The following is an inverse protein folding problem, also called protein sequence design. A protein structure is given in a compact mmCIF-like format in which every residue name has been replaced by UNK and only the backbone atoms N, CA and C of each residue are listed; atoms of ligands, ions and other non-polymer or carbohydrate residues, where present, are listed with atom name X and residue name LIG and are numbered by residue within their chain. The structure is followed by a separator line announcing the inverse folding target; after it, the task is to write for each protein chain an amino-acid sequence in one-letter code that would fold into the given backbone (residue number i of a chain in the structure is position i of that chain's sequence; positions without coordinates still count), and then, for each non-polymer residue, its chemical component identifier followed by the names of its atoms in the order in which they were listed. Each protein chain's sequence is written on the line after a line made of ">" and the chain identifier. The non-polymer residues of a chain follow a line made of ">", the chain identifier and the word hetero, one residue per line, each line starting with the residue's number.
data_IF_819364436115
#
_entry.id   IF_819364436115
#
_cell.length_a   1.000
_cell.length_b   1.000
_cell.length_c   1.000
_cell.angle_alpha   90.00
_cell.angle_beta   90.00
_cell.angle_gamma   90.00
#
_symmetry.space_group_name_H-M   'P 1'
#
loop_
_entity.id
_entity.type
_entity.pdbx_description
1 polymer ?
#
# COMPACT_ATOMS: atom_id res chain seq x y z
N UNK A 1 -5.75 -32.83 12.66
CA UNK A 1 -6.49 -33.62 11.83
C UNK A 1 -5.69 -32.89 10.43
N UNK A 2 -5.22 -33.77 9.42
CA UNK A 2 -4.38 -33.39 8.03
C UNK A 2 -6.06 -33.45 7.61
N UNK A 3 -6.55 -32.18 6.82
CA UNK A 3 -7.08 -32.09 5.57
C UNK A 3 -6.21 -32.35 4.66
N UNK A 4 -6.68 -33.45 3.95
CA UNK A 4 -6.27 -33.75 2.70
C UNK A 4 -6.49 -32.91 1.57
N UNK A 5 -5.15 -32.37 1.22
CA UNK A 5 -5.27 -31.00 0.38
C UNK A 5 -5.77 -32.00 -0.80
N UNK A 6 -7.08 -31.60 -1.48
CA UNK A 6 -7.93 -32.00 -2.45
C UNK A 6 -6.96 -32.04 -3.45
N UNK A 7 -7.22 -33.11 -4.36
CA UNK A 7 -5.92 -33.74 -5.65
C UNK A 7 -6.60 -33.07 -7.07
N UNK A 8 -7.62 -31.84 -6.85
CA UNK A 8 -7.84 -31.58 -7.69
C UNK A 8 -7.08 -30.39 -8.41
N UNK A 9 -6.43 -29.74 -7.21
CA UNK A 9 -5.71 -28.28 -7.30
C UNK A 9 -4.83 -28.11 -7.68
N UNK A 10 -3.90 -29.74 -8.40
CA UNK A 10 -2.55 -29.22 -8.77
C UNK A 10 -2.73 -28.85 -10.48
N UNK A 11 -3.77 -28.61 -11.05
CA UNK A 11 -3.34 -28.87 -12.61
C UNK A 11 -2.81 -27.30 -12.66
N UNK A 12 -1.28 -27.52 -13.76
CA UNK A 12 -1.16 -25.72 -14.14
C UNK A 12 0.22 -25.37 -13.37
N UNK A 13 0.85 -25.69 -11.95
CA UNK A 13 1.80 -25.88 -11.37
C UNK A 13 2.68 -26.68 -11.38
N UNK A 14 4.39 -26.37 -11.27
CA UNK A 14 5.78 -26.83 -11.57
C UNK A 14 6.07 -27.41 -9.98
N UNK A 15 5.73 -27.04 -8.93
CA UNK A 15 5.73 -27.04 -7.87
C UNK A 15 4.17 -27.63 -6.85
N UNK A 16 4.44 -28.85 -5.93
CA UNK A 16 3.25 -28.43 -5.14
C UNK A 16 3.67 -27.97 -3.95
N UNK A 17 2.25 -27.44 -3.59
CA UNK A 17 2.13 -26.60 -2.71
C UNK A 17 2.36 -27.59 -1.45
N UNK A 18 3.71 -26.64 -0.36
CA UNK A 18 4.12 -27.32 0.88
C UNK A 18 3.94 -26.99 2.42
N UNK A 19 2.64 -25.91 1.91
CA UNK A 19 2.77 -25.36 3.12
C UNK A 19 1.75 -24.07 2.99
N UNK A 20 0.30 -23.87 3.83
CA UNK A 20 -0.39 -22.87 3.24
C UNK A 20 0.76 -21.21 3.51
N UNK A 21 -0.06 -20.20 3.41
CA UNK A 21 0.47 -18.62 3.75
C UNK A 21 -0.28 -18.34 4.53
N UNK A 22 0.58 -17.97 6.18
CA UNK A 22 0.82 -17.41 7.07
C UNK A 22 -0.20 -18.59 7.82
N UNK A 23 0.68 -19.85 8.41
CA UNK A 23 0.22 -21.15 8.93
C UNK A 23 -0.20 -20.39 10.27
N UNK A 24 0.51 -19.74 10.74
CA UNK A 24 -0.11 -19.11 12.65
C UNK A 24 -1.63 -18.36 12.27
N UNK A 25 -2.24 -17.96 11.33
CA UNK A 25 -2.99 -17.31 11.53
C UNK A 25 -3.99 -17.94 10.30
N UNK A 26 -3.89 -18.57 9.05
CA UNK A 26 -4.32 -19.11 8.14
C UNK A 26 -5.55 -19.94 8.37
N UNK A 27 -7.04 -19.74 8.01
CA UNK A 27 -8.57 -20.38 8.37
C UNK A 27 -8.26 -19.76 10.01
N UNK A 28 -8.66 -18.85 10.36
CA UNK A 28 -8.10 -18.58 11.75
C UNK A 28 -9.53 -18.29 12.07
N UNK A 29 -10.51 -17.45 11.42
CA UNK A 29 -11.60 -16.47 11.71
C UNK A 29 -12.42 -17.60 10.94
N UNK A 30 -13.88 -17.53 11.62
CA UNK A 30 -14.85 -18.83 11.09
C UNK A 30 -15.88 -17.76 10.92
N UNK A 31 -15.91 -17.87 9.37
CA UNK A 31 -16.97 -17.45 8.34
C UNK A 31 -18.62 -18.46 9.21
N UNK A 32 -19.79 -17.84 9.51
CA UNK A 32 -21.10 -18.17 9.66
C UNK A 32 -21.36 -18.71 8.39
N UNK A 33 -22.64 -19.96 8.25
CA UNK A 33 -23.47 -20.12 7.53
C UNK A 33 -24.51 -19.35 7.58
N UNK A 34 -24.67 -19.48 6.29
CA UNK A 34 -26.87 -18.54 5.71
C UNK A 34 -26.64 -17.74 6.51
N UNK A 35 -26.25 -16.55 7.08
CA UNK A 35 -26.67 -15.86 7.63
C UNK A 35 -26.47 -14.16 6.41
N UNK A 36 -27.50 -13.76 6.46
CA UNK A 36 -27.84 -12.34 6.10
C UNK A 36 -26.78 -11.53 5.54
N UNK A 37 -26.52 -10.94 4.30
CA UNK A 37 -25.97 -9.84 3.77
C UNK A 37 -25.00 -9.37 4.39
N UNK A 38 -25.31 -8.41 5.71
CA UNK A 38 -24.23 -7.93 6.35
C UNK A 38 -23.85 -8.25 7.32
N UNK A 39 -24.34 -9.58 8.06
CA UNK A 39 -23.78 -10.52 8.54
C UNK A 39 -22.03 -11.21 7.97
N UNK A 40 -22.54 -11.23 6.63
CA UNK A 40 -21.56 -12.37 6.21
C UNK A 40 -20.16 -11.11 5.48
N UNK A 41 -20.70 -9.81 5.06
CA UNK A 41 -19.96 -8.73 4.84
C UNK A 41 -18.86 -8.80 5.95
N UNK A 42 -19.52 -8.40 7.24
CA UNK A 42 -18.77 -8.15 8.61
C UNK A 42 -17.79 -9.58 9.44
N UNK A 43 -18.05 -10.57 8.61
CA UNK A 43 -17.39 -11.63 8.94
C UNK A 43 -15.90 -11.78 7.61
N UNK A 44 -16.47 -11.41 6.88
CA UNK A 44 -15.27 -11.16 5.57
C UNK A 44 -14.59 -9.99 5.53
N UNK A 45 -14.92 -8.79 6.18
CA UNK A 45 -14.46 -7.48 6.65
C UNK A 45 -13.28 -7.57 7.50
N UNK A 46 -12.76 -6.49 6.94
CA UNK A 46 -11.41 -6.92 7.83
C UNK A 46 -10.00 -6.50 7.06
N UNK A 47 -9.68 -7.71 6.27
CA UNK A 47 -8.52 -7.88 4.93
C UNK A 47 -8.48 -6.65 4.04
N UNK A 48 -9.52 -6.39 3.62
CA UNK A 48 -9.40 -4.77 2.73
C UNK A 48 -9.18 -3.60 3.72
N UNK A 49 -9.21 -3.54 5.12
CA UNK A 49 -8.89 -2.89 5.70
C UNK A 49 -7.12 -2.58 5.77
N UNK A 50 -7.04 -3.76 6.05
CA UNK A 50 -5.56 -4.21 6.62
C UNK A 50 -4.85 -3.35 5.42
N UNK A 51 -5.35 -3.62 3.73
CA UNK A 51 -4.44 -3.82 2.48
C UNK A 51 -4.83 -1.95 2.18
N UNK A 52 -5.98 -1.29 2.65
CA UNK A 52 -6.07 -0.11 2.18
C UNK A 52 -5.61 0.70 3.19
N UNK A 53 -4.77 0.69 4.57
CA UNK A 53 -3.69 1.03 5.16
C UNK A 53 -2.43 1.67 4.78
N UNK A 54 -2.17 0.32 3.76
CA UNK A 54 -0.78 0.84 2.62
C UNK A 54 -0.91 2.13 2.01
N UNK A 55 -2.38 2.02 1.37
CA UNK A 55 -2.41 3.26 0.65
C UNK A 55 -2.52 4.46 1.18
N UNK A 56 -2.30 5.02 2.20
CA UNK A 56 -2.18 5.37 3.42
C UNK A 56 -1.10 6.09 4.11
N UNK A 57 0.12 5.33 3.58
CA UNK A 57 1.39 5.95 4.21
C UNK A 57 2.05 7.39 3.43
N UNK A 58 2.99 7.46 4.60
CA UNK A 58 3.36 8.57 4.38
C UNK A 58 4.30 9.08 2.77
N UNK A 59 4.42 7.99 2.15
CA UNK A 59 4.91 7.72 0.80
C UNK A 59 3.71 8.63 0.24
N UNK A 60 2.69 8.15 0.29
CA UNK A 60 1.55 8.77 -0.79
C UNK A 60 1.47 10.31 -0.46
N UNK A 61 1.63 11.07 0.74
CA UNK A 61 1.13 12.33 1.44
C UNK A 61 2.30 12.95 0.57
N UNK A 62 3.77 12.48 0.62
CA UNK A 62 4.51 13.63 -0.31
C UNK A 62 4.38 13.91 -1.44
N UNK A 63 3.72 13.07 -2.41
CA UNK A 63 3.11 12.78 -3.80
C UNK A 63 1.81 13.35 -3.90
N UNK A 64 0.67 13.50 -3.10
CA UNK A 64 -0.26 14.12 -3.05
C UNK A 64 0.20 15.52 -2.30
N UNK A 65 0.54 16.18 -1.45
CA UNK A 65 1.02 17.02 -1.04
C UNK A 65 1.92 18.05 -2.44
N UNK A 66 2.70 17.45 -3.04
CA UNK A 66 3.47 18.34 -4.08
C UNK A 66 2.32 18.43 -5.02
N UNK A 67 1.50 17.15 -5.09
CA UNK A 67 1.01 17.74 -6.49
C UNK A 67 -0.75 18.48 -6.04
N UNK A 68 -0.97 18.74 -4.95
CA UNK A 68 -1.83 19.46 -4.72
C UNK A 68 -1.57 21.19 -4.50
N UNK A 69 -0.29 21.17 -4.31
CA UNK A 69 0.87 22.50 -3.78
C UNK A 69 0.84 23.18 -5.32
N UNK A 70 1.53 22.01 -6.20
CA UNK A 70 1.47 22.43 -7.32
C UNK A 70 0.72 22.87 -8.54
N UNK A 71 -0.29 21.77 -8.24
CA UNK A 71 -1.31 21.38 -9.95
C UNK A 71 -2.44 21.70 -9.26
N UNK A 72 -3.16 22.25 -8.12
CA UNK A 72 -4.14 22.76 -7.82
C UNK A 72 -5.33 20.93 -7.44
N UNK A 73 -6.60 21.16 -8.59
CA UNK A 73 -7.14 20.02 -8.18
C UNK A 73 -7.25 19.15 -9.41
N UNK A 74 -6.29 19.47 -10.28
CA UNK A 74 -5.82 18.61 -11.33
C UNK A 74 -5.63 17.79 -11.10
N UNK A 75 -4.59 16.77 -10.30
CA UNK A 75 -4.35 15.10 -10.33
C UNK A 75 -5.12 14.91 -9.19
N UNK A 76 -6.09 14.80 -8.99
CA UNK A 76 -7.41 14.24 -8.22
C UNK A 76 -7.61 13.33 -9.30
N UNK A 77 -7.58 12.94 -10.60
CA UNK A 77 -8.17 12.67 -11.62
C UNK A 77 -7.11 11.38 -11.38
N UNK A 78 -6.07 11.50 -11.33
CA UNK A 78 -4.91 10.56 -11.46
C UNK A 78 -4.89 9.42 -10.27
N UNK A 79 -5.42 10.40 -9.10
CA UNK A 79 -5.61 9.70 -7.53
C UNK A 79 -6.71 8.86 -8.04
N UNK A 80 -7.91 9.18 -8.70
CA UNK A 80 -8.93 8.40 -8.82
C UNK A 80 -8.70 6.98 -9.75
N UNK A 81 -7.96 7.29 -10.86
CA UNK A 81 -7.70 6.48 -11.87
C UNK A 81 -6.54 5.36 -11.28
N UNK A 82 -5.72 6.00 -10.64
CA UNK A 82 -4.67 5.08 -9.72
C UNK A 82 -5.47 4.15 -8.37
N UNK A 83 -6.21 4.89 -7.97
CA UNK A 83 -7.28 3.71 -6.76
C UNK A 83 -7.72 2.62 -7.91
N UNK A 84 -8.61 3.28 -9.30
CA UNK A 84 -9.16 2.34 -9.66
C UNK A 84 -8.44 1.17 -9.82
N UNK A 85 -7.61 0.89 -10.89
CA UNK A 85 -6.31 0.30 -11.15
C UNK A 85 -5.88 -0.54 -9.43
N UNK A 86 -5.70 0.38 -9.04
CA UNK A 86 -5.51 -0.87 -7.36
C UNK A 86 -6.27 -1.66 -6.88
N UNK A 87 -7.70 -1.21 -7.15
CA UNK A 87 -9.42 -1.87 -7.11
C UNK A 87 -9.01 -3.31 -7.97
N UNK A 88 -8.70 -3.08 -9.45
CA UNK A 88 -8.44 -3.64 -10.36
C UNK A 88 -7.55 -5.24 -9.73
N UNK A 89 -6.53 -4.53 -9.37
CA UNK A 89 -5.18 -5.41 -9.15
C UNK A 89 -5.43 -5.79 -7.68
N UNK A 90 -5.94 -5.36 -6.93
CA UNK A 90 -6.13 -6.15 -5.64
C UNK A 90 -7.33 -7.57 -5.46
N UNK A 91 -8.34 -7.04 -6.58
CA UNK A 91 -9.43 -7.93 -6.64
C UNK A 91 -8.33 -9.18 -7.20
N UNK A 92 -7.28 -8.80 -8.16
CA UNK A 92 -6.74 -10.07 -8.90
C UNK A 92 -5.86 -11.03 -7.76
N UNK A 93 -5.68 -10.18 -7.12
CA UNK A 93 -4.69 -10.58 -5.95
C UNK A 93 -5.45 -11.33 -4.72
N UNK A 94 -6.62 -11.12 -4.24
CA UNK A 94 -7.85 -11.85 -3.54
C UNK A 94 -8.08 -13.27 -4.35
N UNK A 95 -8.75 -13.48 -5.43
CA UNK A 95 -8.87 -13.85 -5.98
C UNK A 95 -8.15 -15.20 -6.44
N UNK A 96 -6.69 -14.83 -6.70
CA UNK A 96 -5.85 -15.57 -6.27
C UNK A 96 -5.51 -16.25 -5.16
N UNK A 97 -5.53 -15.90 -3.98
CA UNK A 97 -5.47 -16.54 -2.64
C UNK A 97 -6.77 -17.53 -2.21
N UNK A 98 -7.83 -16.51 -2.72
CA UNK A 98 -9.16 -17.39 -2.60
C UNK A 98 -9.34 -19.12 -3.88
N UNK A 99 -8.96 -18.67 -5.04
CA UNK A 99 -8.71 -19.85 -6.08
C UNK A 99 -7.73 -21.02 -5.53
N UNK A 100 -6.88 -20.60 -5.12
CA UNK A 100 -5.46 -21.03 -5.47
C UNK A 100 -5.20 -22.27 -4.35
N UNK A 101 -5.23 -21.05 -3.46
CA UNK A 101 -5.21 -21.57 -1.78
C UNK A 101 -3.40 -20.93 -1.81
N UNK A 102 -2.81 -20.05 -2.95
CA UNK A 102 -1.35 -19.72 -2.66
C UNK A 102 -1.53 -18.37 -2.51
N UNK A 103 -0.30 -17.89 -1.70
CA UNK A 103 -0.40 -16.56 -2.43
C UNK A 103 0.64 -16.11 -3.37
N UNK A 104 0.46 -15.02 -3.23
CA UNK A 104 1.23 -14.75 -5.01
C UNK A 104 2.80 -14.96 -5.35
N UNK A 105 3.56 -15.00 -3.71
CA UNK A 105 5.06 -15.16 -3.43
C UNK A 105 5.40 -16.45 -3.60
N UNK A 106 4.33 -17.33 -3.37
CA UNK A 106 4.00 -19.06 -3.31
C UNK A 106 3.55 -19.26 -4.57
N UNK A 107 2.61 -18.77 -5.51
CA UNK A 107 2.64 -18.91 -6.68
C UNK A 107 3.88 -18.80 -8.13
N UNK A 108 4.50 -17.73 -7.49
CA UNK A 108 5.30 -17.18 -8.42
C UNK A 108 6.70 -18.11 -8.38
N UNK A 109 6.76 -18.59 -6.96
CA UNK A 109 8.11 -19.76 -6.64
C UNK A 109 7.59 -21.31 -7.18
N UNK A 110 6.52 -21.42 -7.01
CA UNK A 110 5.52 -22.83 -7.98
C UNK A 110 5.73 -22.24 -9.34
N UNK A 111 5.58 -21.58 -10.22
CA UNK A 111 6.06 -21.42 -11.78
C UNK A 111 7.22 -21.32 -12.18
N UNK A 112 7.64 -19.94 -11.61
CA UNK A 112 8.83 -19.86 -12.32
C UNK A 112 10.58 -20.93 -11.53
N UNK A 113 11.54 -20.52 -12.71
CA UNK A 113 12.36 -21.24 -12.39
C UNK A 113 13.15 -20.98 -10.71
N UNK A 114 14.43 -21.59 -9.56
CA UNK A 114 14.63 -20.88 -8.75
C UNK A 114 15.23 -19.64 -8.92
N UNK A 115 16.36 -19.48 -10.30
CA UNK A 115 16.72 -17.62 -10.51
C UNK A 115 16.12 -16.49 -10.49
N UNK A 116 14.90 -16.87 -11.33
CA UNK A 116 14.02 -16.02 -11.55
C UNK A 116 13.32 -15.81 -10.08
N UNK A 117 12.68 -16.61 -9.72
CA UNK A 117 11.72 -16.85 -7.92
C UNK A 117 13.49 -15.98 -7.33
N UNK A 118 13.75 -16.11 -6.92
CA UNK A 118 15.06 -15.43 -6.07
C UNK A 118 15.18 -14.16 -6.48
N UNK A 119 15.45 -13.64 -7.73
CA UNK A 119 15.32 -12.63 -8.31
C UNK A 119 13.75 -11.70 -8.25
N UNK A 120 13.03 -12.18 -7.77
CA UNK A 120 11.80 -11.61 -8.08
C UNK A 120 11.86 -10.99 -6.14
N UNK A 121 12.84 -11.99 -5.20
CA UNK A 121 12.36 -11.72 -4.09
C UNK A 121 13.22 -10.90 -3.52
N UNK A 122 14.42 -10.53 -4.30
CA UNK A 122 15.16 -9.71 -4.33
C UNK A 122 14.81 -8.17 -4.30
N UNK A 123 14.43 -8.20 -5.82
CA UNK A 123 13.60 -6.82 -5.89
C UNK A 123 11.96 -6.91 -4.88
N UNK A 124 11.95 -7.77 -4.12
CA UNK A 124 10.38 -7.40 -2.95
C UNK A 124 10.78 -7.15 -2.02
N UNK A 125 12.01 -7.72 -1.14
CA UNK A 125 12.77 -6.98 -0.25
C UNK A 125 13.38 -5.87 -0.07
N UNK A 126 13.91 -5.41 -1.54
CA UNK A 126 14.17 -3.90 -1.72
C UNK A 126 13.26 -3.02 -1.63
N UNK A 127 12.03 -3.22 -2.45
CA UNK A 127 10.59 -2.62 -2.15
C UNK A 127 10.33 -2.58 -0.74
N UNK A 128 10.00 -3.41 -0.02
CA UNK A 128 9.86 -3.39 0.95
C UNK A 128 10.88 -2.31 2.06
N UNK A 129 12.27 -2.87 1.79
CA UNK A 129 12.78 -1.91 2.93
C UNK A 129 13.02 -0.70 2.26
N UNK A 130 12.59 -0.40 1.07
CA UNK A 130 12.27 1.34 0.59
C UNK A 130 10.92 1.75 1.13
N UNK A 131 10.46 1.08 1.11
CA UNK A 131 8.27 1.51 2.11
C UNK A 131 8.88 1.70 3.61
N UNK A 132 9.82 0.50 4.11
CA UNK A 132 9.77 0.74 5.63
C UNK A 132 11.18 2.02 5.66
N UNK A 133 11.35 2.55 4.76
CA UNK A 133 12.43 3.68 4.62
C UNK A 133 11.92 4.91 4.90
N UNK A 134 10.33 5.08 4.04
CA UNK A 134 9.71 6.39 4.02
C UNK A 134 8.65 6.18 5.51
N UNK A 135 8.32 5.21 6.00
CA UNK A 135 7.57 5.01 7.36
C UNK A 135 8.65 5.63 8.57
N UNK A 136 9.91 4.94 8.47
CA UNK A 136 11.12 5.84 9.44
C UNK A 136 11.19 7.19 9.30
N UNK A 137 11.39 7.40 8.38
CA UNK A 137 11.39 9.25 7.42
C UNK A 137 9.72 10.04 7.87
N UNK A 138 8.93 9.00 7.73
CA UNK A 138 7.50 9.85 8.02
C UNK A 138 7.11 9.97 9.57
N UNK A 139 7.86 8.97 10.62
CA UNK A 139 7.49 8.90 11.42
C UNK A 139 8.61 9.44 12.93
N UNK A 140 9.41 9.85 12.04
CA UNK A 140 10.38 10.68 12.46
C UNK A 140 10.17 11.81 12.47
N UNK A 141 9.86 12.99 11.03
CA UNK A 141 9.16 13.74 11.19
C UNK A 141 8.50 14.12 12.15
N UNK A 142 7.49 13.32 12.30
CA UNK A 142 6.28 13.65 12.88
C UNK A 142 6.78 13.82 14.32
N UNK A 143 7.55 13.08 14.95
CA UNK A 143 8.18 13.14 16.09
C UNK A 143 8.85 14.22 16.41
N UNK A 144 9.80 14.98 15.34
CA UNK A 144 10.80 16.24 15.33
C UNK A 144 8.99 17.24 15.35
N UNK A 145 8.04 17.44 14.35
CA UNK A 145 7.29 18.73 14.33
C UNK A 145 6.03 18.17 15.62
N UNK A 146 5.72 17.11 16.10
CA UNK A 146 5.17 17.25 17.57
C UNK A 146 6.38 17.37 18.96
N UNK A 147 6.93 16.77 19.32
CA UNK A 147 7.90 17.43 20.26
C UNK A 147 9.51 18.02 20.19
N UNK A 148 9.51 18.29 19.00
CA UNK A 148 10.81 19.16 18.97
C UNK A 148 12.07 18.45 18.89
N UNK A 149 12.26 16.68 18.92
CA UNK A 149 12.76 15.59 19.01
C UNK A 149 13.95 15.95 17.86
N UNK A 150 15.37 15.62 17.74
CA UNK A 150 16.21 15.61 16.32
C UNK A 150 15.59 14.53 15.41
N UNK A 151 15.61 14.89 14.21
CA UNK A 151 15.71 13.91 13.18
C UNK A 151 16.24 12.72 13.66
N UNK A 152 17.85 12.47 13.48
CA UNK A 152 18.48 11.19 13.91
C UNK A 152 17.97 10.42 15.11
N UNK A 153 17.27 10.93 15.99
CA UNK A 153 16.93 11.00 17.71
C UNK A 153 15.55 10.53 17.08
N UNK A 154 14.94 10.91 16.66
CA UNK A 154 13.21 10.15 16.17
C UNK A 154 13.49 9.23 15.24
N UNK A 155 14.46 9.08 14.03
CA UNK A 155 14.51 7.72 13.57
C UNK A 155 15.46 6.67 14.19
N UNK A 156 16.13 6.36 15.08
CA UNK A 156 16.57 5.78 16.59
C UNK A 156 15.14 5.66 17.53
N UNK A 157 14.20 6.54 17.44
CA UNK A 157 13.32 6.13 18.41
C UNK A 157 12.29 5.07 17.82
N UNK A 158 11.95 5.25 16.67
CA UNK A 158 11.12 4.44 15.50
C UNK A 158 11.77 2.83 15.16
N UNK A 159 12.95 2.73 15.92
CA UNK A 159 13.51 1.36 15.99
C UNK A 159 12.97 0.73 16.65
N UNK A 160 12.23 1.54 18.29
CA UNK A 160 11.21 0.80 19.09
C UNK A 160 10.09 0.29 18.56
N UNK A 161 9.40 0.62 17.49
CA UNK A 161 8.60 -0.32 16.91
C UNK A 161 8.27 -1.78 16.62
N UNK A 162 9.32 -2.06 17.11
CA UNK A 162 9.63 -3.90 17.27
C UNK A 162 8.89 -4.18 18.25
N UNK A 163 8.66 -3.52 19.49
CA UNK A 163 8.25 -3.56 20.71
C UNK A 163 6.52 -3.90 20.18
N UNK A 164 5.70 -2.54 19.17
CA UNK A 164 4.58 -2.75 19.13
C UNK A 164 4.46 -4.06 18.31
N UNK A 165 4.62 -4.29 16.99
CA UNK A 165 5.20 -5.65 16.67
C UNK A 165 5.50 -7.19 17.81
N UNK A 166 6.18 -7.22 18.82
CA UNK A 166 6.24 -7.85 19.63
C UNK A 166 4.79 -8.50 20.78
N UNK A 167 4.22 -6.71 20.90
CA UNK A 167 3.00 -7.33 21.84
C UNK A 167 1.77 -7.85 20.88
N UNK A 168 2.25 -7.54 19.65
CA UNK A 168 0.82 -7.91 18.65
C UNK A 168 0.99 -9.34 18.30
N UNK A 169 2.18 -9.73 18.62
CA UNK A 169 2.61 -11.18 17.64
C UNK A 169 1.64 -12.16 18.48
N UNK A 170 1.76 -12.24 19.42
CA UNK A 170 0.79 -13.17 20.39
C UNK A 170 -0.69 -12.49 20.32
N UNK A 171 -1.06 -11.74 20.12
CA UNK A 171 -2.50 -11.34 19.77
C UNK A 171 -3.75 -11.46 18.75
N UNK A 172 -4.92 -12.10 18.63
CA UNK A 172 -5.74 -12.38 17.51
C UNK A 172 -5.93 -11.90 16.31
N UNK A 173 -5.76 -11.76 15.42
CA UNK A 173 -5.70 -11.30 13.88
C UNK A 173 -7.28 -10.03 14.18
N UNK A 174 -8.43 -10.50 14.68
CA UNK A 174 -9.44 -9.29 14.97
C UNK A 174 -8.77 -7.68 16.13
N UNK A 175 -7.21 -8.26 16.61
CA UNK A 175 -6.93 -7.12 17.22
C UNK A 175 -5.91 -6.27 16.64
N UNK A 176 -5.46 -7.16 15.59
CA UNK A 176 -4.91 -6.31 14.43
C UNK A 176 -5.31 -5.20 13.88
N UNK A 177 -6.69 -5.98 12.81
CA UNK A 177 -8.08 -5.17 12.59
C UNK A 177 -8.48 -4.32 13.43
N UNK A 178 -8.69 -3.97 14.44
CA UNK A 178 -9.31 -3.21 15.13
C UNK A 178 -8.59 -2.02 15.66
N UNK A 179 -6.76 -2.15 15.01
CA UNK A 179 -5.92 -1.44 15.66
C UNK A 179 -5.87 -0.47 14.54
N UNK A 180 -5.43 -1.29 13.50
CA UNK A 180 -5.92 -0.50 11.87
C UNK A 180 -6.59 0.16 11.71
N UNK A 181 -7.72 -0.22 11.87
CA UNK A 181 -9.52 0.48 12.02
C UNK A 181 -9.08 2.12 12.77
N UNK A 182 -8.50 2.14 13.61
CA UNK A 182 -8.24 3.12 14.93
C UNK A 182 -7.35 4.19 14.01
N UNK A 183 -6.20 3.79 13.78
CA UNK A 183 -5.38 4.67 12.92
C UNK A 183 -5.88 5.34 11.30
N UNK A 184 -6.57 4.07 10.89
CA UNK A 184 -7.58 5.02 9.98
C UNK A 184 -8.62 5.95 10.37
N UNK A 185 -9.25 5.96 11.20
CA UNK A 185 -9.78 7.22 11.94
C UNK A 185 -9.24 7.85 11.97
N UNK A 186 -8.65 7.63 12.73
CA UNK A 186 -7.83 9.18 13.17
C UNK A 186 -7.00 9.85 12.39
N UNK A 187 -6.71 9.35 11.07
CA UNK A 187 -6.05 10.03 9.96
C UNK A 187 -7.54 10.47 9.45
N UNK A 188 -8.61 10.03 9.41
CA UNK A 188 -9.77 10.33 8.74
C UNK A 188 -10.58 12.02 9.56
N UNK A 189 -10.29 11.67 10.87
CA UNK A 189 -10.42 12.95 11.13
C UNK A 189 -9.90 14.18 11.75
N UNK A 190 -8.90 14.03 11.65
CA UNK A 190 -7.14 14.95 11.65
C UNK A 190 -7.71 15.77 9.91
N UNK A 191 -7.66 14.71 8.67
CA UNK A 191 -7.91 15.72 7.72
C UNK A 191 -9.50 15.96 7.28
N UNK A 192 -10.18 15.71 7.74
CA UNK A 192 -11.77 15.97 7.94
C UNK A 192 -11.85 17.05 8.39
N UNK A 193 -11.27 16.93 9.44
CA UNK A 193 -11.53 18.87 10.07
C UNK A 193 -10.42 19.80 9.40
N UNK A 194 -9.41 19.43 8.92
CA UNK A 194 -8.48 20.25 8.29
C UNK A 194 -9.52 20.77 7.09
N UNK A 195 -9.83 19.99 6.22
CA UNK A 195 -10.60 20.10 4.88
C UNK A 195 -11.64 20.84 5.24
N UNK A 196 -12.37 20.66 6.30
CA UNK A 196 -13.96 21.40 6.58
C UNK A 196 -13.30 22.87 6.95
N UNK A 197 -11.81 23.27 7.98
CA UNK A 197 -11.58 24.15 7.76
C UNK A 197 -11.48 24.57 6.53
N UNK A 198 -10.28 24.36 5.54
CA UNK A 198 -9.92 25.35 4.92
C UNK A 198 -10.83 25.53 3.75
N UNK A 199 -12.27 25.11 3.66
CA UNK A 199 -13.10 25.31 2.94
C UNK A 199 -12.97 25.79 1.03
N UNK A 200 -12.71 24.42 1.01
CA UNK A 200 -12.14 23.79 -0.69
C UNK A 200 -13.02 24.39 -1.52
N UNK A 201 -13.20 24.72 -2.85
CA UNK A 201 -14.06 24.82 -3.35
C UNK A 201 -14.80 23.64 -4.36
N UNK A 202 -15.53 23.45 -4.08
CA UNK A 202 -16.32 22.20 -4.81
C UNK A 202 -16.63 22.17 -5.80
N UNK A 203 -16.80 22.88 -6.72
CA UNK A 203 -16.45 23.03 -8.29
C UNK A 203 -15.62 22.85 -8.75
N UNK A 204 -14.45 23.20 -7.82
CA UNK A 204 -12.80 22.69 -8.69
C UNK A 204 -12.48 21.55 -7.99
N UNK A 205 -12.95 20.98 -6.71
CA UNK A 205 -12.72 19.37 -6.75
C UNK A 205 -13.65 18.42 -7.64
N UNK A 206 -14.88 19.05 -7.99
CA UNK A 206 -15.73 18.42 -8.93
C UNK A 206 -15.12 18.15 -10.76
N UNK A 207 -14.91 19.41 -10.86
CA UNK A 207 -13.54 19.52 -12.39
C UNK A 207 -12.52 18.41 -12.35
N UNK A 208 -11.46 18.10 -11.27
CA UNK A 208 -10.14 18.22 -10.84
C UNK A 208 -10.83 16.74 -11.06
N UNK A 209 -11.87 15.95 -10.72
CA UNK A 209 -11.97 14.73 -11.14
C UNK A 209 -12.35 14.53 -12.73
N UNK A 210 -12.41 15.13 -13.30
CA UNK A 210 -12.60 15.27 -14.87
C UNK A 210 -10.51 14.97 -15.70
N UNK A 211 -10.11 13.85 -16.28
CA UNK A 211 -8.94 13.89 -16.84
C UNK A 211 -8.75 15.35 -17.83
N UNK A 212 -7.63 16.12 -17.92
CA UNK A 212 -7.20 16.98 -18.90
C UNK A 212 -6.20 16.28 -19.29
N UNK A 213 -5.64 16.61 -20.65
CA UNK A 213 -4.79 16.49 -21.31
C UNK A 213 -3.48 17.05 -20.99
N UNK A 214 -3.87 18.24 -19.78
CA UNK A 214 -2.47 19.27 -19.22
C UNK A 214 -1.46 18.30 -18.56
N UNK A 215 -2.11 16.85 -17.95
CA UNK A 215 -1.36 16.15 -16.94
C UNK A 215 -0.20 15.23 -17.95
N UNK A 216 -0.69 14.93 -19.01
CA UNK A 216 0.71 14.27 -19.96
C UNK A 216 1.29 14.96 -20.70
N UNK A 217 0.83 16.53 -20.99
CA UNK A 217 1.74 17.36 -21.68
C UNK A 217 2.84 18.40 -21.07
N UNK A 218 2.46 18.18 -19.75
CA UNK A 218 3.77 19.11 -18.72
C UNK A 218 4.24 17.69 -18.28
N UNK A 219 5.28 18.04 -18.42
CA UNK A 219 6.70 17.22 -18.08
C UNK A 219 6.73 17.34 -16.26
N UNK A 220 6.49 18.02 -15.68
CA UNK A 220 6.07 17.93 -13.94
C UNK A 220 4.84 17.24 -13.16
N UNK A 221 3.68 18.38 -14.11
CA UNK A 221 2.59 16.95 -13.60
C UNK A 221 2.59 15.99 -13.96
N UNK A 222 3.33 15.01 -15.41
CA UNK A 222 3.31 13.94 -15.36
C UNK A 222 4.24 13.07 -14.00
N UNK A 223 5.54 13.58 -14.08
CA UNK A 223 6.10 13.46 -12.92
C UNK A 223 5.49 13.03 -11.55
N UNK A 224 5.05 13.90 -11.40
CA UNK A 224 3.90 13.89 -9.79
C UNK A 224 3.16 12.81 -10.18
N UNK A 225 2.41 12.73 -11.00
CA UNK A 225 1.41 11.57 -11.81
C UNK A 225 1.78 10.46 -11.68
N UNK A 226 2.92 10.40 -11.95
CA UNK A 226 3.65 8.65 -12.48
C UNK A 226 3.92 8.41 -11.02
N UNK A 227 4.50 9.28 -9.93
CA UNK A 227 4.75 9.09 -8.55
C UNK A 227 3.27 8.93 -7.76
N UNK A 228 2.31 9.78 -7.73
CA UNK A 228 0.83 9.25 -7.70
C UNK A 228 0.66 7.58 -7.73
N UNK A 229 1.04 7.20 -9.38
CA UNK A 229 0.37 6.07 -9.23
C UNK A 229 1.56 4.52 -8.87
N UNK A 230 2.69 4.96 -8.70
CA UNK A 230 3.65 4.15 -7.85
C UNK A 230 3.40 4.21 -6.52
N UNK A 231 3.21 5.22 -5.73
CA UNK A 231 2.99 5.26 -4.31
C UNK A 231 1.43 4.82 -4.07
N UNK A 232 0.64 5.14 -5.07
CA UNK A 232 -0.76 4.09 -4.71
C UNK A 232 -0.73 3.18 -4.61
N UNK A 233 -0.17 1.95 -5.93
CA UNK A 233 -0.45 0.57 -5.89
C UNK A 233 1.18 -0.01 -5.72
N UNK A 234 1.06 -0.12 -4.23
CA UNK A 234 2.41 -1.14 -3.47
C UNK A 234 2.73 -2.34 -3.71
N UNK A 235 3.11 -2.48 -4.27
CA UNK A 235 3.20 -4.47 -4.82
C UNK A 235 3.64 -5.30 -3.70
N UNK A 236 3.88 -4.63 -2.38
CA UNK A 236 3.69 -5.65 -1.19
C UNK A 236 2.26 -5.35 -0.96
N UNK A 237 1.97 -4.91 -0.96
CA UNK A 237 0.19 -5.40 -0.90
C UNK A 237 -0.34 -5.84 -1.73
N UNK A 238 -0.20 -6.05 -3.13
CA UNK A 238 -0.97 -7.69 -3.82
C UNK A 238 -0.22 -8.86 -3.31
N UNK A 239 1.03 -8.93 -2.24
CA UNK A 239 1.60 -10.12 -1.93
C UNK A 239 0.91 -10.47 -0.44
N UNK A 240 0.53 -9.53 0.18
CA UNK A 240 -0.19 -9.30 1.86
C UNK A 240 -1.95 -9.77 1.24
N UNK A 241 -2.05 -8.74 0.39
CA UNK A 241 -3.59 -9.29 0.39
C UNK A 241 -4.36 -10.78 -0.12
N UNK A 242 -3.18 -11.17 -1.00
CA UNK A 242 -3.69 -12.64 -2.10
C UNK A 242 -3.24 -13.79 -0.39
N UNK A 243 -2.77 -13.04 0.69
CA UNK A 243 -2.30 -14.12 1.81
C UNK A 243 -4.04 -14.05 3.14
N UNK A 244 -4.29 -12.73 2.87
CA UNK A 244 -4.51 -12.40 4.66
C UNK A 244 -6.11 -12.52 3.93
N UNK A 245 -6.68 -12.86 2.71
CA UNK A 245 -7.81 -13.80 2.56
C UNK A 245 -8.02 -15.00 2.33
N UNK A 246 -6.68 -15.41 2.94
CA UNK A 246 -6.57 -16.76 3.17
C UNK A 246 -7.21 -17.54 4.92
N UNK A 247 -6.99 -16.05 5.55
CA UNK A 247 -7.68 -15.86 7.27
C UNK A 247 -9.31 -16.22 7.54
N UNK A 248 -9.67 -16.30 6.57
CA UNK A 248 -11.23 -16.74 7.18
C UNK A 248 -11.51 -18.23 6.37
N UNK A 249 -11.96 -18.84 7.50
CA UNK A 249 -12.27 -20.17 7.36
C UNK A 249 -13.57 -20.86 6.48
N UNK A 250 -13.21 -20.88 5.23
CA UNK A 250 -14.61 -20.95 4.37
C UNK A 250 -14.19 -22.24 3.52
N UNK A 251 -15.31 -23.41 3.60
CA UNK A 251 -14.85 -24.14 2.35
C UNK A 251 -14.22 -24.28 1.35
N UNK A 252 -13.36 -24.80 0.96
CA UNK A 252 -12.78 -25.02 -0.78
C UNK A 252 -13.84 -25.39 -1.74
N UNK A 253 -15.02 -25.86 -1.71
CA UNK A 253 -16.17 -25.77 -2.40
C UNK A 253 -16.21 -24.93 -3.68
N UNK A 254 -16.47 -24.99 -4.86
CA UNK A 254 -17.19 -23.76 -5.57
C UNK A 254 -17.73 -22.86 -5.27
N UNK A 255 -19.21 -22.84 -4.69
CA UNK A 255 -19.99 -21.97 -4.24
C UNK A 255 -19.31 -21.24 -3.11
N UNK A 256 -18.86 -21.85 -2.18
CA UNK A 256 -18.16 -20.79 -0.75
C UNK A 256 -16.50 -20.08 -1.34
N UNK A 257 -16.17 -20.27 -2.71
CA UNK A 257 -15.19 -19.54 -2.89
C UNK A 257 -15.55 -18.85 -3.84
N UNK A 258 -17.12 -18.80 -4.78
CA UNK A 258 -17.52 -17.70 -5.23
C UNK A 258 -18.18 -16.61 -4.45
N UNK A 259 -18.72 -17.23 -3.48
CA UNK A 259 -19.22 -16.10 -2.46
C UNK A 259 -17.81 -15.59 -1.48
N UNK A 260 -17.31 -15.99 -0.88
CA UNK A 260 -15.87 -15.73 -0.36
C UNK A 260 -15.11 -14.36 -1.40
N UNK A 261 -15.12 -14.91 -2.78
CA UNK A 261 -14.29 -13.48 -3.82
C UNK A 261 -15.52 -12.56 -3.84
N UNK A 262 -16.61 -12.45 -3.61
CA UNK A 262 -17.77 -11.65 -3.51
C UNK A 262 -17.35 -10.59 -2.79
N UNK A 263 -17.45 -11.26 -1.39
CA UNK A 263 -17.29 -10.42 0.12
C UNK A 263 -16.07 -10.16 -0.04
N UNK A 264 -14.46 -10.51 -0.44
CA UNK A 264 -13.60 -9.86 0.00
C UNK A 264 -13.28 -8.85 -1.19
N UNK A 265 -14.03 -8.89 -2.31
CA UNK A 265 -14.11 -7.47 -3.21
C UNK A 265 -14.91 -6.44 -2.67
N UNK A 266 -15.95 -6.68 -2.40
CA UNK A 266 -17.06 -5.64 -1.65
C UNK A 266 -15.92 -5.17 -0.38
N UNK A 267 -15.39 -6.18 0.46
CA UNK A 267 -15.03 -5.54 1.10
C UNK A 267 -13.79 -4.56 1.06
N UNK A 268 -12.56 -5.39 -0.26
CA UNK A 268 -11.26 -4.30 -0.62
C UNK A 268 -11.87 -2.91 -1.22
N UNK A 269 -12.72 -3.29 -1.97
CA UNK A 269 -13.14 -2.36 -2.98
C UNK A 269 -13.87 -1.32 -2.14
N UNK A 270 -14.76 -1.40 -0.68
CA UNK A 270 -15.00 -0.36 -0.07
C UNK A 270 -13.59 0.30 0.59
N UNK A 271 -12.45 -0.23 1.29
CA UNK A 271 -11.88 -0.13 2.01
C UNK A 271 -10.83 1.01 1.62
N UNK A 272 -10.65 0.78 -0.02
CA UNK A 272 -9.68 1.08 -1.12
C UNK A 272 -10.37 2.49 -1.58
N UNK A 273 -12.17 2.63 -1.52
CA UNK A 273 -12.33 3.95 -1.98
C UNK A 273 -12.34 4.76 -1.22
N UNK A 274 -12.11 4.13 0.49
CA UNK A 274 -12.06 5.23 1.42
C UNK A 274 -10.51 5.70 1.50
N UNK A 275 -9.73 4.88 1.38
CA UNK A 275 -8.50 5.45 0.64
C UNK A 275 -7.74 6.44 0.11
N UNK A 276 -9.13 6.22 -1.30
CA UNK A 276 -9.12 7.03 -2.29
C UNK A 276 -9.44 8.75 -1.76
N UNK A 277 -10.58 8.52 -0.93
CA UNK A 277 -11.01 9.62 0.22
C UNK A 277 -9.82 10.55 0.84
N UNK A 278 -8.99 10.10 1.72
CA UNK A 278 -8.23 10.43 2.27
C UNK A 278 -7.28 10.95 1.36
N UNK A 279 -6.51 10.15 0.02
CA UNK A 279 -5.36 10.93 -0.82
C UNK A 279 -6.18 11.91 -1.49
N UNK A 280 -7.05 12.03 -1.63
CA UNK A 280 -7.84 12.96 -2.64
C UNK A 280 -7.63 14.34 -1.34
N UNK A 281 -8.16 13.99 -0.20
CA UNK A 281 -8.48 15.16 0.86
C UNK A 281 -6.52 15.67 1.38
N UNK A 282 -5.92 15.00 1.09
CA UNK A 282 -4.42 15.39 1.24
C UNK A 282 -4.20 16.07 0.06
N UNK A 283 -4.19 16.16 -0.84
CA UNK A 283 -4.44 16.68 -2.51
C UNK A 283 -5.00 18.57 -2.15
N UNK A 284 -6.47 18.18 -1.89
CA UNK A 284 -7.70 19.13 -2.16
C UNK A 284 -6.86 20.07 -0.50
N UNK A 285 -6.75 19.74 0.38
CA UNK A 285 -5.95 20.37 1.47
C UNK A 285 -4.68 21.31 1.11
N UNK A 286 -3.68 20.76 0.36
CA UNK A 286 -2.56 21.03 -0.12
C UNK A 286 -3.13 22.09 -1.30
N UNK A 287 -3.94 22.10 -2.11
CA UNK A 287 -4.42 22.76 -3.27
C UNK A 287 -5.04 24.35 -2.62
N UNK A 288 -6.36 23.95 -1.68
CA UNK A 288 -6.63 25.00 -0.70
C UNK A 288 -5.76 25.67 0.04
N UNK A 289 -4.75 25.09 0.30
CA UNK A 289 -3.75 25.99 1.16
C UNK A 289 -3.13 26.52 0.41
N UNK A 290 -2.18 25.67 -0.57
CA UNK A 290 -0.75 26.22 -1.11
C UNK A 290 -0.53 26.80 -2.65
N UNK A 291 -1.44 26.54 -3.38
CA UNK A 291 -1.58 26.49 -4.76
C UNK A 291 -2.73 28.38 -4.98
N UNK A 292 -1.55 28.66 -5.95
CA UNK A 292 -1.31 29.95 -6.05
C UNK A 292 -1.11 31.03 -5.22
N UNK A 293 -0.25 30.40 -4.17
CA UNK A 293 0.24 31.29 -3.09
C UNK A 293 1.96 31.69 -3.45
N UNK A 294 2.62 32.33 -2.79
CA UNK A 294 3.80 31.72 -2.77
C UNK A 294 4.62 30.98 -2.01
N UNK A 295 3.55 29.81 -1.45
CA UNK A 295 4.08 28.94 -0.94
C UNK A 295 3.79 27.58 -2.06
N UNK A 296 3.43 27.45 -2.91
CA UNK A 296 3.17 26.85 -3.88
C UNK A 296 4.49 25.84 -4.58
N UNK A 297 5.54 25.99 -4.27
CA UNK A 297 7.35 25.29 -3.84
C UNK A 297 6.76 24.89 -2.78
N UNK A 298 6.08 24.52 -1.69
CA UNK A 298 6.12 23.27 -1.08
C UNK A 298 6.10 21.93 -1.48
N UNK A 299 6.94 21.08 -1.20
CA UNK A 299 6.74 20.10 -1.73
C UNK A 299 7.27 18.79 -0.55
N UNK A 300 7.74 19.37 0.92
CA UNK A 300 7.98 18.41 1.92
C UNK A 300 6.86 18.61 2.93
N UNK A 301 6.95 17.15 3.57
CA UNK A 301 6.19 17.28 4.51
C UNK A 301 6.05 18.38 5.80
N UNK A 302 7.09 18.32 6.05
CA UNK A 302 8.07 19.58 6.95
C UNK A 302 7.30 20.82 6.84
N UNK A 303 7.34 21.29 5.78
CA UNK A 303 7.27 22.69 5.42
C UNK A 303 5.45 22.75 5.11
N UNK A 304 4.55 21.66 4.91
CA UNK A 304 3.03 21.59 4.95
C UNK A 304 2.80 21.68 6.44
N UNK A 305 3.51 21.18 7.53
CA UNK A 305 3.24 21.14 8.65
C UNK A 305 3.08 22.91 9.10
N UNK A 306 4.11 23.64 9.13
CA UNK A 306 4.74 24.64 9.44
C UNK A 306 3.90 26.27 8.78
N UNK A 307 3.09 25.35 7.42
CA UNK A 307 2.85 26.51 6.83
C UNK A 307 1.03 26.53 7.14
N UNK A 308 0.48 25.19 7.68
CA UNK A 308 -1.00 24.50 7.44
C UNK A 308 -1.65 25.59 8.77
N UNK A 309 -1.10 25.50 10.19
CA UNK A 309 -1.70 26.53 10.88
C UNK A 309 -1.70 27.93 10.66
N UNK A 310 -1.01 28.65 10.17
CA UNK A 310 -0.89 29.83 9.99
C UNK A 310 -2.01 30.22 8.49
N UNK A 311 -1.77 29.32 7.44
CA UNK A 311 -2.53 29.30 5.99
C UNK A 311 -3.86 29.23 6.56
N UNK A 312 -4.30 28.42 7.18
CA UNK A 312 -5.43 27.78 7.46
C UNK A 312 -6.58 28.62 8.90
N UNK A 313 -5.74 29.63 9.28
CA UNK A 313 -5.87 30.54 10.86
C UNK A 313 -5.98 30.02 11.87
N UNK A 314 -5.76 27.97 12.13
CA UNK A 314 -6.06 27.78 13.11
C UNK A 314 -5.24 26.92 14.00
N UNK A 315 -4.59 27.72 14.99
CA UNK A 315 -3.47 26.81 15.92
C UNK A 315 -3.15 25.00 15.38
N UNK A 316 -4.32 24.27 15.54
CA UNK A 316 -4.47 22.97 16.25
C UNK A 316 -4.07 22.32 14.56
N UNK A 317 -4.15 23.18 13.70
CA UNK A 317 -4.21 22.36 12.45
C UNK A 317 -2.57 21.50 11.93
N UNK A 318 -1.56 21.99 12.29
CA UNK A 318 -0.35 21.28 11.81
C UNK A 318 -0.14 20.52 12.89
N UNK A 319 -0.66 20.26 14.22
CA UNK A 319 -0.70 19.56 15.22
C UNK A 319 -1.49 18.03 14.63
N UNK A 320 -2.34 18.47 14.32
CA UNK A 320 -3.58 16.88 13.66
C UNK A 320 -3.02 17.09 12.54
N UNK A 321 -2.34 17.69 11.87
CA UNK A 321 -1.47 16.79 10.70
C UNK A 321 -0.04 15.96 11.02
N UNK A 322 0.39 16.50 12.08
CA UNK A 322 1.26 15.48 12.61
C UNK A 322 1.23 14.40 13.46
N UNK A 323 -0.02 14.30 14.24
CA UNK A 323 -0.58 13.50 14.55
C UNK A 323 -0.95 12.40 13.85
N UNK A 324 -1.57 12.82 12.73
CA UNK A 324 -1.99 11.61 11.42
C UNK A 324 -1.01 11.14 10.74
N UNK A 325 0.39 12.16 10.43
CA UNK A 325 1.59 11.26 10.31
C UNK A 325 1.78 10.12 10.56
N UNK A 326 2.25 10.61 12.17
CA UNK A 326 2.76 9.35 13.11
C UNK A 326 1.60 8.27 13.03
N UNK A 327 0.23 8.59 13.28
CA UNK A 327 -0.40 7.45 12.91
C UNK A 327 -0.16 6.30 11.35
N UNK A 328 -0.32 7.18 10.50
CA UNK A 328 -0.01 7.03 9.14
C UNK A 328 1.64 5.40 9.54
N UNK A 329 2.41 6.23 10.05
CA UNK A 329 3.84 5.73 10.28
C UNK A 329 3.57 3.89 10.49
N UNK A 330 2.68 4.46 12.22
CA UNK A 330 2.69 2.81 12.95
C UNK A 330 2.06 2.13 12.00
N UNK A 331 0.66 2.27 11.43
CA UNK A 331 0.25 1.82 10.72
C UNK A 331 0.73 1.00 9.70
N UNK A 332 1.56 1.29 8.68
CA UNK A 332 2.31 0.43 7.42
C UNK A 332 3.20 -0.24 7.91
N UNK A 333 3.98 -0.45 9.68
CA UNK A 333 4.83 -0.74 10.09
C UNK A 333 4.14 -2.10 10.45
N UNK A 334 2.97 -2.49 10.24
CA UNK A 334 2.44 -3.84 10.57
C UNK A 334 2.07 -4.58 9.40
N UNK A 335 2.12 -3.84 8.42
CA UNK A 335 1.53 -4.81 6.87
C UNK A 335 2.72 -4.64 6.11
N UNK A 336 3.75 -3.95 6.58
CA UNK A 336 5.13 -4.58 5.86
C UNK A 336 5.79 -5.64 6.80
N UNK A 337 5.57 -5.80 7.93
CA UNK A 337 5.83 -6.79 8.61
C UNK A 337 5.61 -8.27 7.98
N UNK A 338 3.81 -7.84 7.60
CA UNK A 338 3.25 -9.36 7.52
C UNK A 338 3.79 -9.66 5.80
N UNK A 339 3.52 -8.74 4.91
CA UNK A 339 3.86 -8.50 3.68
C UNK A 339 4.96 -8.91 3.37
N UNK A 340 6.09 -8.71 4.40
CA UNK A 340 7.65 -9.38 4.16
C UNK A 340 7.79 -10.81 4.79
N UNK A 341 6.73 -10.90 5.51
CA UNK A 341 6.77 -12.33 6.00
C UNK A 341 6.05 -13.40 5.14
N UNK A 342 4.99 -13.25 4.46
CA UNK A 342 4.75 -13.64 2.93
C UNK A 342 5.42 -13.62 1.80
N UNK A 343 6.02 -13.04 1.85
CA UNK A 343 7.45 -13.04 0.48
C UNK A 343 8.20 -13.40 0.69
N UNK A 344 9.08 -13.47 2.38
CA UNK A 344 10.27 -14.50 2.17
C UNK A 344 9.75 -16.26 2.41
N UNK A 345 8.49 -16.47 3.34
CA UNK A 345 8.11 -17.58 3.45
C UNK A 345 7.24 -18.43 2.01
N UNK A 346 6.98 -17.29 1.25
CA UNK A 346 6.62 -17.62 -0.33
C UNK A 346 7.82 -18.16 -1.65
N UNK A 347 8.64 -16.96 -1.16
CA UNK A 347 9.43 -17.40 -2.21
C UNK A 347 10.72 -18.46 -1.90
N UNK A 348 11.48 -18.26 -0.43
CA UNK A 348 12.68 -18.96 -0.27
C UNK A 348 12.13 -19.98 0.77
N UNK A 349 10.52 -20.00 1.28
CA UNK A 349 10.46 -21.02 2.48
C UNK A 349 11.32 -20.89 3.92
N UNK A 350 11.80 -19.77 4.06
CA UNK A 350 12.42 -19.63 5.07
C UNK A 350 11.53 -18.71 5.90
N UNK A 351 11.24 -18.91 7.49
CA UNK A 351 10.54 -19.03 8.39
C UNK A 351 11.20 -18.18 9.62
N UNK A 352 11.11 -16.59 9.49
CA UNK A 352 11.71 -16.08 10.76
C UNK A 352 10.54 -15.59 12.10
N UNK A 353 10.79 -15.11 12.74
CA UNK A 353 9.87 -14.64 14.03
C UNK A 353 9.64 -13.16 13.71
N UNK A 354 8.35 -13.02 13.33
CA UNK A 354 8.22 -11.38 13.31
C UNK A 354 8.81 -10.40 13.52
N UNK A 355 9.11 -10.42 15.08
CA UNK A 355 9.65 -9.55 15.14
C UNK A 355 11.43 -9.56 15.13
N UNK A 356 12.35 -10.68 14.72
CA UNK A 356 13.61 -11.02 14.42
C UNK A 356 13.68 -10.49 12.51
N UNK A 357 12.55 -10.58 11.88
CA UNK A 357 11.86 -10.04 10.75
C UNK A 357 12.08 -8.42 10.87
N UNK A 358 11.32 -8.04 11.68
CA UNK A 358 11.17 -6.39 11.50
C UNK A 358 12.29 -5.72 12.05
N UNK A 359 13.16 -6.29 12.80
CA UNK A 359 14.46 -5.89 12.94
C UNK A 359 15.30 -5.67 12.07
N UNK A 360 15.28 -6.66 11.24
CA UNK A 360 16.73 -6.94 10.21
C UNK A 360 16.21 -5.58 9.39
N UNK A 361 14.70 -5.65 8.54
CA UNK A 361 14.58 -4.72 7.91
C UNK A 361 14.86 -3.05 8.10
N UNK A 362 13.62 -3.12 9.67
CA UNK A 362 14.33 -1.51 10.43
C UNK A 362 15.78 -1.54 10.47
N UNK A 363 16.72 -1.93 10.77
CA UNK A 363 18.02 -1.60 10.53
C UNK A 363 18.30 -1.74 9.40
N UNK A 364 18.05 -2.32 8.28
CA UNK A 364 18.55 -1.68 6.59
C UNK A 364 17.62 -0.76 6.22
N UNK A 365 16.36 0.09 6.26
CA UNK A 365 15.86 1.19 6.33
C UNK A 365 16.37 2.09 7.43
N UNK A 366 16.67 2.16 8.75
CA UNK A 366 17.31 2.92 9.45
C UNK A 366 18.67 3.43 8.82
N UNK A 367 19.47 3.25 8.77
CA UNK A 367 21.22 3.05 8.51
C UNK A 367 21.23 4.09 7.51
N UNK A 368 20.57 3.80 6.11
CA UNK A 368 20.60 5.10 5.22
C UNK A 368 19.69 6.17 5.54
N UNK A 369 18.68 6.28 6.56
CA UNK A 369 18.23 7.19 6.43
C UNK A 369 19.30 7.79 7.88
N UNK A 370 19.48 7.70 8.39
CA UNK A 370 20.40 8.22 9.33
C UNK A 370 22.02 8.79 8.46
N UNK A 371 22.03 8.07 7.55
CA UNK A 371 23.50 8.49 7.34
C UNK A 371 23.10 10.36 6.25
N UNK A 372 22.08 9.76 5.29
CA UNK A 372 21.54 10.83 4.41
C UNK A 372 21.20 12.33 5.42
N UNK A 373 20.06 11.57 6.94
CA UNK A 373 19.96 13.00 7.67
C UNK A 373 21.57 13.51 7.96
N UNK A 374 22.44 13.11 8.59
CA UNK A 374 23.36 13.76 8.99
C UNK A 374 24.24 14.06 7.81
N UNK A 375 24.06 13.96 6.44
CA UNK A 375 24.64 14.46 5.55
C UNK A 375 24.33 15.63 5.18
N UNK A 376 23.40 15.72 4.92
CA UNK A 376 22.14 16.11 3.77
C UNK A 376 20.67 17.34 4.45
N UNK A 377 20.51 16.90 6.18
CA UNK A 377 19.92 17.45 6.60
C UNK A 377 18.80 17.24 6.45
N UNK A 378 17.21 17.49 6.36
CA UNK A 378 15.73 17.48 6.12
C UNK A 378 15.56 17.45 5.00
N UNK A 379 16.30 18.21 4.15
CA UNK A 379 15.91 18.77 1.95
C UNK A 379 17.12 17.27 2.00
N UNK A 380 17.62 16.15 2.28
CA UNK A 380 18.16 15.04 1.87
C UNK A 380 17.36 13.87 2.43
N UNK A 381 16.59 14.14 3.20
CA UNK A 381 15.27 13.23 3.83
C UNK A 381 14.45 12.92 2.72
N UNK A 382 13.82 14.25 2.37
CA UNK A 382 12.94 14.29 1.64
C UNK A 382 12.86 13.71 0.32
N UNK A 383 14.13 14.20 -0.46
CA UNK A 383 14.49 13.30 -1.80
C UNK A 383 14.44 11.60 -1.67
N UNK A 384 15.14 11.40 -0.27
CA UNK A 384 15.06 9.81 -0.08
C UNK A 384 13.94 9.48 0.55
N UNK A 385 12.36 10.40 0.68
CA UNK A 385 11.16 9.43 0.92
C UNK A 385 11.00 9.44 -0.64
N UNK A 386 11.03 10.19 -1.84
CA UNK A 386 10.36 10.14 -2.95
C UNK A 386 11.43 9.02 -3.56
N UNK A 387 13.04 9.17 -3.47
CA UNK A 387 13.48 7.60 -3.84
C UNK A 387 12.89 6.42 -3.78
N UNK A 388 12.61 6.32 -2.24
CA UNK A 388 11.60 4.81 -2.07
C UNK A 388 10.60 5.06 -3.04
N UNK A 389 9.47 5.79 -3.05
CA UNK A 389 8.12 5.56 -3.93
C UNK A 389 8.87 5.05 -5.43
N UNK A 390 10.06 5.59 -6.44
CA UNK A 390 10.76 5.11 -7.58
C UNK A 390 11.14 3.86 -7.05
N UNK A 391 11.21 2.91 -6.38
CA UNK A 391 12.12 1.89 -5.57
C UNK A 391 10.79 1.06 -6.25
N UNK A 392 9.52 1.35 -5.22
CA UNK A 392 8.45 0.78 -5.00
C UNK A 392 7.57 0.64 -6.25
N UNK A 393 7.64 1.82 -7.00
CA UNK A 393 6.78 1.47 -8.62
C UNK A 393 7.52 0.90 -9.42
N UNK A 394 9.21 1.05 -9.57
CA UNK A 394 9.97 -0.25 -10.29
C UNK A 394 9.56 -1.39 -9.94
N UNK A 395 9.25 -1.72 -9.00
CA UNK A 395 8.95 -3.40 -8.23
C UNK A 395 7.40 -3.94 -8.69
N UNK A 396 6.42 -2.97 -8.69
CA UNK A 396 5.14 -2.62 -9.20
C UNK A 396 4.95 -3.74 -10.30
N UNK A 397 5.74 -3.45 -11.09
CA UNK A 397 5.68 -4.43 -12.58
C UNK A 397 5.93 -5.65 -12.38
N UNK A 398 6.57 -6.30 -11.64
CA UNK A 398 7.47 -7.95 -11.24
C UNK A 398 6.38 -8.15 -10.54
N UNK A 399 5.63 -7.60 -9.55
CA UNK A 399 4.21 -8.12 -8.90
C UNK A 399 2.83 -8.82 -10.22
N UNK A 400 2.77 -7.59 -10.66
CA UNK A 400 1.50 -7.26 -11.63
C UNK A 400 1.70 -8.15 -12.50
N UNK A 401 3.15 -8.33 -13.37
CA UNK A 401 3.21 -9.16 -14.91
C UNK A 401 2.49 -10.90 -14.29
N UNK A 402 3.02 -11.80 -13.18
CA UNK A 402 2.51 -12.86 -12.67
C UNK A 402 1.66 -12.65 -12.54
N UNK A 403 0.80 -11.85 -11.63
CA UNK A 403 -0.34 -11.51 -11.16
C UNK A 403 -1.30 -11.48 -12.23
N UNK A 404 -1.36 -11.00 -13.07
CA UNK A 404 -2.44 -11.61 -14.16
C UNK A 404 -2.32 -12.36 -15.06
N UNK A 405 -1.10 -13.19 -15.70
CA UNK A 405 -0.25 -14.37 -15.96
C UNK A 405 -1.53 -15.51 -15.35
N UNK A 406 -1.33 -15.16 -13.78
CA UNK A 406 -1.93 -16.83 -12.96
C UNK A 406 -3.01 -16.51 -12.76
N UNK A 407 -3.82 -15.25 -12.86
CA UNK A 407 -5.35 -14.98 -12.90
C UNK A 407 -5.78 -15.45 -14.32
N UNK A 408 -5.16 -15.32 -15.42
CA UNK A 408 -5.61 -15.36 -16.53
C UNK A 408 -5.55 -16.94 -17.00
N UNK A 409 -4.84 -17.44 -16.50
CA UNK A 409 -4.63 -19.26 -16.89
C UNK A 409 -5.65 -20.06 -16.41
N UNK A 410 -6.48 -20.68 -17.49
CA UNK A 410 -7.68 -21.54 -16.89
C UNK A 410 -6.79 -23.26 -16.36
N UNK A 411 -6.08 -23.42 -16.68
CA UNK A 411 -4.96 -24.40 -15.52
C UNK A 411 -4.99 -23.97 -14.07
N UNK A 412 -4.84 -23.01 -13.96
CA UNK A 412 -4.77 -22.73 -12.57
C UNK A 412 -6.01 -22.16 -11.79
N UNK A 413 -6.33 -21.41 -12.55
CA UNK A 413 -7.72 -20.72 -11.85
C UNK A 413 -9.40 -21.61 -12.25
N UNK A 414 -8.79 -22.65 -13.05
CA UNK A 414 -9.92 -23.26 -13.51
C UNK A 414 -11.70 -22.26 -13.94
N UNK A 415 -12.67 -23.15 -13.10
CA UNK A 415 -13.86 -22.02 -13.77
C UNK A 415 -13.70 -20.64 -13.01
N UNK A 416 -13.19 -20.49 -12.27
CA UNK A 416 -12.56 -19.17 -11.77
C UNK A 416 -11.79 -18.45 -12.20
N UNK A 417 -11.32 -18.82 -13.68
CA UNK A 417 -10.34 -17.61 -15.07
C UNK A 417 -11.00 -16.39 -15.15
N UNK A 418 -10.54 -15.46 -15.05
CA UNK A 418 -10.75 -14.28 -15.55
C UNK A 418 -11.67 -14.14 -16.88
N UNK A 419 -12.49 -13.21 -16.72
CA UNK A 419 -13.37 -13.01 -18.22
C UNK A 419 -12.59 -12.69 -19.16
N UNK A 420 -12.83 -12.67 -20.68
CA UNK A 420 -11.67 -11.81 -21.60
C UNK A 420 -11.65 -9.92 -21.54
N UNK A 421 -12.64 -9.49 -21.21
CA UNK A 421 -12.68 -8.43 -20.80
C UNK A 421 -11.53 -7.69 -19.83
N UNK A 422 -11.75 -8.39 -18.83
CA UNK A 422 -10.96 -8.39 -17.77
C UNK A 422 -9.65 -9.01 -17.85
N UNK A 423 -9.26 -9.72 -18.58
CA UNK A 423 -7.84 -10.21 -18.91
C UNK A 423 -7.08 -9.02 -19.73
N UNK A 424 -7.60 -8.38 -21.29
CA UNK A 424 -7.35 -7.36 -22.03
C UNK A 424 -7.45 -6.53 -20.88
N UNK A 425 -8.15 -5.78 -20.02
CA UNK A 425 -8.12 -4.93 -19.13
C UNK A 425 -7.00 -4.66 -18.22
N UNK A 426 -6.90 -5.80 -17.94
CA UNK A 426 -5.59 -5.70 -17.06
C UNK A 426 -4.00 -6.02 -17.44
N UNK A 427 -3.62 -6.89 -18.77
CA UNK A 427 -2.66 -7.05 -19.55
C UNK A 427 -2.19 -5.23 -20.52
N UNK A 428 -3.49 -4.49 -20.37
CA UNK A 428 -3.26 -3.49 -20.88
C UNK A 428 -2.56 -2.15 -19.61
N UNK A 429 -3.12 -2.68 -18.72
CA UNK A 429 -2.51 -1.81 -17.23
C UNK A 429 -1.64 -2.29 -16.87
N UNK A 430 -0.96 -3.65 -17.11
CA UNK A 430 0.78 -4.19 -16.61
C UNK A 430 1.43 -3.67 -17.75
N UNK A 431 1.14 -3.80 -19.17
CA UNK A 431 2.21 -3.06 -19.86
C UNK A 431 2.10 -1.76 -19.92
N UNK A 432 0.90 -0.59 -19.40
CA UNK A 432 1.32 0.38 -19.56
C UNK A 432 2.26 0.95 -17.96
N UNK A 433 1.64 0.48 -17.13
CA UNK A 433 2.66 0.62 -15.68
C UNK A 433 4.31 0.21 -16.17
N UNK A 434 4.27 -0.91 -17.05
CA UNK A 434 5.79 -1.30 -17.15
C UNK A 434 6.48 -0.16 -17.88
N UNK A 435 5.97 0.09 -18.69
CA UNK A 435 6.28 1.46 -20.04
C UNK A 435 6.60 2.82 -19.20
N UNK A 436 5.40 3.43 -18.32
CA UNK A 436 5.42 4.15 -17.21
C UNK A 436 7.19 4.23 -16.33
N UNK A 437 7.10 2.66 -15.80
CA UNK A 437 8.18 2.55 -15.15
C UNK A 437 9.91 2.35 -16.17
N UNK A 438 9.43 2.06 -16.97
CA UNK A 438 10.66 1.84 -17.62
C UNK A 438 11.14 3.66 -18.14
N UNK A 439 10.23 4.38 -18.64
CA UNK A 439 10.31 5.96 -18.35
C UNK A 439 10.92 6.61 -17.08
N UNK A 440 10.50 6.24 -16.26
CA UNK A 440 10.65 6.86 -14.97
C UNK A 440 12.41 6.24 -15.10
N UNK A 441 12.90 5.34 -14.79
CA UNK A 441 14.04 4.57 -14.70
C UNK A 441 14.86 5.68 -16.22
N UNK A 442 14.72 5.24 -16.96
CA UNK A 442 15.37 6.39 -18.24
C UNK A 442 15.56 7.41 -17.77
N UNK A 443 14.46 8.58 -17.22
CA UNK A 443 14.74 9.59 -16.96
C UNK A 443 15.44 10.04 -16.04
N UNK A 444 15.07 8.92 -14.67
CA UNK A 444 16.38 9.09 -13.24
C UNK A 444 18.16 8.86 -13.62
N UNK A 445 18.09 7.80 -14.98
CA UNK A 445 19.33 7.76 -15.33
C UNK A 445 20.16 8.31 -16.40
N UNK A 446 19.56 8.95 -17.57
CA UNK A 446 19.82 10.12 -17.98
C UNK A 446 19.86 11.52 -17.76
N UNK A 447 19.06 11.80 -16.81
CA UNK A 447 18.79 13.50 -16.53
C UNK A 447 18.96 13.63 -15.57
N UNK A 448 19.98 12.88 -14.46
CA UNK A 448 21.00 13.20 -13.37
C UNK A 448 22.34 13.94 -13.51
#
# INVERSE_FOLDING_TARGET
>A
MAQTISQTAQAGWKKNLTAPSLPEVHASIPVPKGKGFWRMLLAYGGPGLLVAVGYMDPGNWATDLAGGAQFGYLLISVILISNLVAILLQHLALKLGIVTGRDLAQACRDHYSRPVSFALWVLCEIAIAACDLAEVIGSAIALNLLFGIPLVAGVLITAGDVILVLLLQNRGFRLIEALVTTFILTIAICFGFNLVVAQPSISGMLSGLIPSTQIVTNPDALYVSIGILGATVMPHNLYLHSSIVQTRAFERNDATKAQAIKYATIDSTMALLFAFFINAAILILAAAAFYGTKNANVADIGDAYKLLSPVLGVPIAGTLFAVALLASGQNSTLTGTLAGQIVMEGFLNIRLRPWARRLITRLIAIIPAIIVTLLYGEQGTGSLLILSQVILSLQLSFAVIPLVQFTSEKAKMGRFVNKRWLVILSWILAICIACVNAYLLVQQILFR
#
